data_IF_464625154864
#
_entry.id   IF_464625154864
#
_cell.length_a   1.000
_cell.length_b   1.000
_cell.length_c   1.000
_cell.angle_alpha   90.00
_cell.angle_beta   90.00
_cell.angle_gamma   90.00
#
_symmetry.space_group_name_H-M   'P 1'
#
loop_
_entity.id
_entity.type
_entity.pdbx_description
1 polymer ?
#
# COMPACT_ATOMS: atom_id res chain seq x y z
N UNK A 1 -11.70 -2.55 1.44
CA UNK A 1 -9.95 -2.15 0.97
C UNK A 1 -9.19 -1.88 1.92
N UNK A 2 -9.30 -2.65 3.06
CA UNK A 2 -8.04 -3.27 4.22
C UNK A 2 -7.22 -2.65 4.51
N UNK A 3 -7.21 -0.72 4.13
CA UNK A 3 -6.24 0.09 4.87
C UNK A 3 -6.55 0.60 6.43
N UNK A 4 -5.03 0.66 6.74
CA UNK A 4 -5.04 1.31 8.16
C UNK A 4 -5.29 2.62 7.70
N UNK A 5 -5.86 3.04 8.83
CA UNK A 5 -6.65 4.46 8.96
C UNK A 5 -5.51 5.15 9.50
N UNK A 6 -4.38 4.72 10.17
CA UNK A 6 -3.61 5.44 10.62
C UNK A 6 -2.07 5.31 9.88
N UNK A 7 -2.21 5.40 8.43
CA UNK A 7 -1.23 5.90 7.47
C UNK A 7 -1.40 6.67 6.63
N UNK A 8 -0.61 7.94 6.72
CA UNK A 8 0.89 7.60 6.68
C UNK A 8 1.68 8.32 7.89
N UNK A 9 2.60 7.81 8.51
CA UNK A 9 2.80 8.27 9.90
C UNK A 9 4.13 9.73 9.55
N UNK A 10 4.06 10.88 9.83
CA UNK A 10 5.04 11.73 9.75
C UNK A 10 6.20 11.74 10.77
N UNK A 11 7.32 11.16 10.34
CA UNK A 11 8.58 10.76 11.06
C UNK A 11 9.09 12.20 11.80
N UNK A 12 8.90 13.37 11.47
CA UNK A 12 9.15 14.45 12.00
C UNK A 12 8.33 14.88 13.32
N UNK A 13 7.53 13.99 13.55
CA UNK A 13 6.19 14.54 14.44
C UNK A 13 5.35 15.22 14.35
N UNK A 14 5.22 15.69 12.89
CA UNK A 14 4.49 17.00 12.12
C UNK A 14 2.83 16.47 12.24
N UNK A 15 1.90 16.93 12.68
CA UNK A 15 0.05 16.26 12.23
C UNK A 15 -0.19 16.24 10.70
N UNK A 16 -0.05 15.21 10.26
CA UNK A 16 -0.43 15.26 8.98
C UNK A 16 -1.81 14.50 9.08
N UNK A 17 -2.77 14.26 8.36
CA UNK A 17 -4.44 13.59 7.95
C UNK A 17 -4.80 12.96 9.38
N UNK A 18 -4.79 14.49 10.03
CA UNK A 18 -5.03 14.18 11.99
C UNK A 18 -4.45 13.57 12.81
N UNK A 19 -3.04 13.12 12.07
CA UNK A 19 -2.38 11.99 12.99
C UNK A 19 -0.95 12.78 13.36
N UNK A 20 -0.54 12.43 14.54
CA UNK A 20 0.92 12.75 14.61
C UNK A 20 1.61 11.90 15.91
N UNK A 21 2.98 11.38 15.29
CA UNK A 21 3.38 10.47 16.32
C UNK A 21 4.00 11.56 17.38
N UNK A 22 4.19 11.28 18.72
CA UNK A 22 4.61 11.84 19.56
C UNK A 22 6.03 11.12 19.64
N UNK A 23 5.89 9.61 20.13
CA UNK A 23 7.37 9.19 19.83
C UNK A 23 7.25 7.80 19.63
N UNK A 24 8.62 6.81 19.38
CA UNK A 24 9.00 5.62 19.15
C UNK A 24 9.27 4.67 20.46
N UNK A 25 8.86 3.92 20.79
CA UNK A 25 9.79 2.94 22.20
C UNK A 25 9.94 1.89 21.40
N UNK A 26 11.21 1.23 21.77
CA UNK A 26 11.50 0.19 21.67
C UNK A 26 11.97 -0.50 22.91
N UNK A 27 11.69 -1.06 22.79
CA UNK A 27 12.03 -2.65 24.06
C UNK A 27 11.49 -2.16 25.56
N UNK A 28 10.26 -1.20 24.96
CA UNK A 28 9.58 -0.46 26.44
C UNK A 28 10.30 0.31 27.29
N UNK A 29 11.62 1.04 26.90
CA UNK A 29 12.17 1.85 27.69
C UNK A 29 13.20 2.68 26.57
N UNK A 30 13.37 2.22 25.52
CA UNK A 30 14.55 3.19 24.70
C UNK A 30 13.39 4.00 23.36
N UNK A 31 13.36 5.31 24.16
CA UNK A 31 12.51 6.10 23.15
C UNK A 31 14.09 6.54 21.86
N UNK A 32 13.07 6.39 20.75
CA UNK A 32 14.11 6.79 19.39
C UNK A 32 14.31 8.21 19.41
N UNK A 33 15.16 9.37 19.03
CA UNK A 33 15.08 10.22 18.48
C UNK A 33 14.62 10.47 17.08
N UNK A 34 14.85 9.56 15.84
CA UNK A 34 14.62 9.27 14.79
C UNK A 34 13.75 7.98 14.41
N UNK A 35 13.06 7.40 13.63
CA UNK A 35 12.26 6.53 12.68
C UNK A 35 12.33 7.26 11.36
N UNK A 36 12.61 6.03 10.38
CA UNK A 36 12.45 5.98 9.51
C UNK A 36 11.88 4.33 8.29
N UNK A 37 11.43 4.96 7.03
CA UNK A 37 11.17 3.20 6.45
C UNK A 37 12.75 3.50 5.32
N UNK A 38 12.70 2.55 4.29
CA UNK A 38 13.98 2.52 3.68
C UNK A 38 13.98 1.13 2.64
N UNK A 39 14.07 0.85 1.72
CA UNK A 39 13.32 -0.50 0.85
C UNK A 39 12.24 -1.59 1.58
N UNK A 40 11.47 -1.25 2.37
CA UNK A 40 10.25 -1.70 3.46
C UNK A 40 10.98 -2.22 4.27
N UNK A 41 12.08 -1.58 5.21
CA UNK A 41 12.37 -2.11 6.15
C UNK A 41 12.19 -0.56 7.10
N UNK A 42 12.03 -1.05 8.47
CA UNK A 42 11.95 0.02 9.34
C UNK A 42 13.08 0.58 10.18
N UNK A 43 13.72 1.17 10.56
CA UNK A 43 14.82 1.64 11.23
C UNK A 43 14.34 3.03 12.18
N UNK A 44 15.44 3.46 13.17
CA UNK A 44 15.33 3.82 14.06
C UNK A 44 16.58 4.26 14.46
N UNK A 45 16.82 5.30 15.26
CA UNK A 45 18.27 6.10 15.69
C UNK A 45 17.87 6.45 17.62
N UNK A 46 19.39 6.34 18.64
CA UNK A 46 19.33 6.85 19.60
C UNK A 46 20.64 7.08 19.67
N UNK A 47 21.12 8.54 19.76
CA UNK A 47 21.75 8.94 19.83
C UNK A 47 23.05 8.39 18.64
N UNK A 48 24.28 7.45 18.76
CA UNK A 48 24.89 6.86 17.58
C UNK A 48 24.38 5.46 17.38
N UNK A 49 23.73 4.86 18.44
CA UNK A 49 22.77 3.49 17.98
C UNK A 49 21.16 3.61 17.14
N UNK A 50 21.70 2.83 15.88
CA UNK A 50 20.92 2.36 14.94
C UNK A 50 20.24 1.12 14.99
N UNK A 51 18.83 1.12 15.07
CA UNK A 51 18.09 -0.38 15.39
C UNK A 51 17.52 -0.50 14.16
N UNK A 52 17.09 -1.66 13.76
CA UNK A 52 16.24 -2.08 12.59
C UNK A 52 15.32 -3.12 12.42
N UNK A 53 14.74 -4.02 11.89
CA UNK A 53 14.27 -4.69 11.04
C UNK A 53 13.60 -5.80 12.53
N UNK A 54 14.00 -6.75 13.10
CA UNK A 54 13.77 -7.42 14.45
C UNK A 54 13.42 -6.73 15.34
N UNK A 55 14.70 -5.59 15.74
CA UNK A 55 14.08 -4.73 16.29
C UNK A 55 13.01 -4.05 16.94
N UNK A 56 12.28 -3.57 16.48
CA UNK A 56 11.08 -3.11 16.26
C UNK A 56 10.11 -4.30 16.32
N UNK A 57 10.54 -5.22 16.86
CA UNK A 57 9.31 -6.46 18.01
C UNK A 57 9.07 -5.60 18.99
N UNK A 58 8.10 -5.76 19.90
CA UNK A 58 7.21 -5.10 20.43
C UNK A 58 7.70 -3.24 20.40
N UNK A 59 7.77 -2.55 19.43
CA UNK A 59 7.82 -1.40 19.29
C UNK A 59 6.37 -0.99 19.84
N UNK A 60 6.57 0.55 20.68
CA UNK A 60 5.17 0.92 20.69
C UNK A 60 5.37 2.57 19.75
N UNK A 61 4.24 2.76 19.00
CA UNK A 61 3.86 4.01 18.70
C UNK A 61 3.23 4.84 19.42
N UNK A 62 3.66 5.89 19.84
CA UNK A 62 2.32 7.01 20.56
C UNK A 62 2.14 7.87 19.64
N UNK A 63 0.87 7.86 19.38
CA UNK A 63 0.27 8.63 18.12
C UNK A 63 -1.10 9.49 18.95
N UNK A 64 -0.59 11.03 18.64
CA UNK A 64 -2.13 11.51 18.78
C UNK A 64 -3.29 11.38 17.16
N UNK A 65 -4.26 10.55 17.40
CA UNK A 65 -4.72 10.99 15.95
C UNK A 65 -6.72 10.97 16.33
N UNK A 66 -6.78 12.02 15.61
CA UNK A 66 -7.93 12.52 16.25
C UNK A 66 -8.22 13.17 17.55
N UNK A 67 -7.44 13.77 17.53
CA UNK A 67 -7.56 14.59 19.08
C UNK A 67 -7.38 13.66 20.05
N UNK A 68 -7.26 12.11 19.64
CA UNK A 68 -7.09 10.84 20.92
C UNK A 68 -5.55 10.54 20.77
N UNK A 69 -4.74 9.81 22.26
CA UNK A 69 -3.81 9.32 22.21
C UNK A 69 -4.40 7.73 21.72
N UNK A 70 -3.49 7.25 20.91
CA UNK A 70 -3.58 5.96 20.72
C UNK A 70 -1.94 5.48 20.70
N UNK A 71 -1.59 3.78 20.96
CA UNK A 71 -0.61 3.34 20.50
C UNK A 71 -0.98 2.45 19.88
N UNK A 72 0.17 2.71 18.83
CA UNK A 72 0.33 1.55 17.69
C UNK A 72 1.16 0.39 18.09
N UNK A 73 1.22 -0.73 17.98
CA UNK A 73 2.43 -1.81 18.05
C UNK A 73 2.56 -2.77 17.35
N UNK A 74 3.84 -2.55 16.97
CA UNK A 74 4.13 -4.27 16.36
C UNK A 74 4.67 -4.95 17.24
N UNK A 75 3.37 -6.06 17.44
CA UNK A 75 3.93 -7.29 17.85
C UNK A 75 4.84 -8.52 17.20
N UNK A 76 4.93 -8.75 15.62
CA UNK A 76 6.39 -9.20 15.51
C UNK A 76 6.59 -8.64 14.51
N UNK A 77 7.94 -8.22 13.56
CA UNK A 77 8.70 -8.02 12.77
C UNK A 77 9.41 -9.49 12.02
N UNK A 78 8.72 -9.79 10.60
CA UNK A 78 9.33 -10.77 10.43
C UNK A 78 10.39 -10.59 8.99
N UNK A 79 11.11 -11.20 8.80
CA UNK A 79 12.87 -10.85 8.08
C UNK A 79 11.87 -11.39 6.56
N UNK A 80 12.53 -10.82 5.95
CA UNK A 80 11.97 -11.17 4.17
C UNK A 80 12.33 -12.65 4.11
N UNK A 81 11.68 -13.10 3.59
CA UNK A 81 11.68 -14.05 2.62
C UNK A 81 12.43 -14.04 1.63
N UNK A 82 13.57 -15.11 1.07
CA UNK A 82 14.88 -15.43 -0.06
C UNK A 82 13.77 -14.74 -1.21
N UNK A 83 14.90 -13.63 -1.71
CA UNK A 83 14.25 -13.03 -3.22
C UNK A 83 13.27 -11.64 -2.65
N UNK A 84 12.91 -11.24 -1.79
CA UNK A 84 12.25 -10.24 -1.54
C UNK A 84 12.87 -9.44 -0.56
N UNK A 85 12.78 -8.04 -0.56
CA UNK A 85 13.39 -7.25 0.23
C UNK A 85 12.88 -6.30 1.50
N UNK A 86 10.65 -6.76 1.60
CA UNK A 86 10.33 -6.53 2.21
C UNK A 86 10.40 -7.50 3.53
N UNK A 87 10.42 -6.13 5.07
CA UNK A 87 10.17 -6.60 6.33
C UNK A 87 8.98 -7.12 6.77
N UNK A 88 8.34 -7.71 7.22
CA UNK A 88 6.47 -7.86 7.23
C UNK A 88 6.48 -7.67 9.08
N UNK A 89 5.41 -6.78 9.23
CA UNK A 89 5.23 -6.56 10.30
C UNK A 89 3.84 -6.38 10.96
N UNK A 90 3.33 -7.19 12.08
CA UNK A 90 1.81 -7.58 12.46
C UNK A 90 1.40 -6.41 13.40
N UNK A 91 1.25 -5.18 12.75
CA UNK A 91 0.89 -3.81 13.41
C UNK A 91 -0.60 -4.07 14.50
N UNK A 92 -0.95 -3.79 15.60
CA UNK A 92 -1.88 -4.07 16.41
C UNK A 92 -2.05 -2.33 17.11
N UNK A 93 -3.22 -2.28 17.53
CA UNK A 93 -3.47 -1.03 18.55
C UNK A 93 -4.05 -1.35 19.81
N UNK A 94 -3.83 -0.95 20.58
CA UNK A 94 -4.09 -0.98 21.96
C UNK A 94 -5.48 0.49 22.40
N UNK A 95 -6.72 -0.37 22.81
CA UNK A 95 -7.81 0.01 22.70
C UNK A 95 -7.54 0.48 23.95
N UNK A 96 -6.74 0.86 25.40
CA UNK A 96 -7.39 1.09 26.46
C UNK A 96 -8.19 0.88 27.37
N UNK A 97 -8.57 -0.22 26.55
CA UNK A 97 -9.26 -1.29 27.65
C UNK A 97 -8.88 -2.41 27.96
N UNK A 98 -7.47 -2.97 27.90
CA UNK A 98 -7.11 -4.19 28.24
C UNK A 98 -7.11 -5.06 26.78
N UNK A 99 -7.70 -4.54 25.43
CA UNK A 99 -7.51 -5.67 24.54
C UNK A 99 -6.56 -4.51 23.20
N UNK A 100 -5.69 -5.55 22.66
CA UNK A 100 -4.92 -5.38 21.08
C UNK A 100 -5.68 -5.93 19.98
N UNK A 101 -5.98 -5.01 19.04
CA UNK A 101 -6.48 -5.49 17.93
C UNK A 101 -5.34 -5.51 16.47
N UNK A 102 -5.69 -6.35 15.39
CA UNK A 102 -4.93 -5.87 14.47
C UNK A 102 -4.94 -4.77 13.78
N UNK A 103 -4.39 -4.13 13.36
CA UNK A 103 -4.44 -2.74 12.49
C UNK A 103 -4.97 -3.05 11.19
N UNK A 104 -4.17 -4.38 10.58
CA UNK A 104 -4.92 -4.85 9.20
C UNK A 104 -5.42 -5.81 9.20
N UNK A 105 -6.70 -5.87 8.27
CA UNK A 105 -7.58 -7.67 8.15
C UNK A 105 -6.96 -8.51 7.43
N UNK A 106 -6.98 -9.57 7.70
CA UNK A 106 -6.71 -10.80 7.12
C UNK A 106 -6.87 -10.81 5.55
N UNK A 107 -5.59 -11.34 4.72
CA UNK A 107 -5.75 -12.13 3.73
C UNK A 107 -6.59 -13.23 3.69
N UNK A 108 -6.63 -13.69 2.18
CA UNK A 108 -7.12 -14.95 1.94
C UNK A 108 -6.72 -16.42 3.05
N UNK A 109 -5.33 -15.77 2.98
CA UNK A 109 -4.65 -16.60 3.70
C UNK A 109 -4.61 -16.79 5.76
N UNK A 110 -5.33 -16.09 6.16
CA UNK A 110 -5.30 -15.40 7.49
C UNK A 110 -4.08 -14.13 7.75
N UNK A 111 -3.28 -14.26 6.61
CA UNK A 111 -2.53 -13.40 6.86
C UNK A 111 -2.67 -11.64 7.37
N UNK A 112 -2.13 -10.81 8.55
CA UNK A 112 -2.70 -9.62 9.69
C UNK A 112 -1.71 -8.44 9.48
N UNK A 113 -0.43 -9.04 8.27
CA UNK A 113 0.54 -8.60 8.34
C UNK A 113 0.64 -7.37 6.98
N UNK A 114 1.61 -6.23 7.63
CA UNK A 114 1.51 -5.31 6.57
C UNK A 114 2.95 -4.98 5.71
N UNK A 115 3.35 -4.41 5.18
CA UNK A 115 4.83 -4.02 4.75
C UNK A 115 5.02 -2.44 5.28
N UNK A 116 6.19 -1.80 4.68
CA UNK A 116 6.27 -0.91 4.99
C UNK A 116 6.71 0.39 4.03
N UNK A 117 6.76 1.62 3.55
CA UNK A 117 6.94 1.79 2.11
C UNK A 117 7.26 3.23 2.57
N UNK A 118 8.30 3.94 2.26
CA UNK A 118 9.54 5.35 2.28
C UNK A 118 8.84 6.40 1.82
N UNK A 119 8.55 7.78 2.56
CA UNK A 119 8.94 8.18 1.37
C UNK A 119 7.47 9.29 0.18
N UNK A 120 6.28 8.21 0.68
CA UNK A 120 5.28 8.27 -0.16
C UNK A 120 3.59 8.39 0.73
N UNK A 121 2.79 8.89 0.10
CA UNK A 121 1.73 9.01 0.52
C UNK A 121 0.39 8.40 -0.20
N UNK A 122 -0.48 8.32 -0.24
CA UNK A 122 -1.99 7.35 -1.03
C UNK A 122 -2.88 8.24 -0.56
N UNK A 123 -3.74 8.56 -1.37
CA UNK A 123 -4.80 9.33 -1.20
C UNK A 123 -5.80 8.62 -0.78
N UNK A 124 -6.58 8.36 0.47
CA UNK A 124 -7.27 7.53 0.63
C UNK A 124 -8.70 7.63 -0.20
N UNK A 125 -9.41 8.59 -0.75
CA UNK A 125 -10.42 8.77 -1.30
C UNK A 125 -10.32 8.40 -3.08
N UNK A 126 -9.34 8.48 -3.14
CA UNK A 126 -8.62 8.55 -5.13
C UNK A 126 -7.43 6.99 -5.21
N UNK A 127 -6.50 6.86 -4.58
CA UNK A 127 -5.76 6.33 -4.08
C UNK A 127 -4.66 6.75 -5.12
N UNK A 128 -4.57 7.95 -5.20
CA UNK A 128 -3.79 8.72 -5.97
C UNK A 128 -2.47 8.57 -5.27
N UNK A 129 -1.42 8.58 -5.50
CA UNK A 129 0.38 8.17 -4.94
C UNK A 129 0.89 9.64 -5.17
N UNK A 130 1.62 9.73 -4.04
CA UNK A 130 2.70 11.43 -4.19
C UNK A 130 3.50 11.00 -3.40
N UNK A 131 4.87 11.64 -3.70
CA UNK A 131 6.08 11.44 -2.80
C UNK A 131 5.87 12.76 -1.92
N UNK A 132 6.18 12.31 -0.80
CA UNK A 132 6.09 12.82 0.77
C UNK A 132 7.35 12.59 1.58
N UNK A 133 8.20 13.54 1.44
CA UNK A 133 9.90 12.75 2.16
C UNK A 133 9.06 13.04 3.86
N UNK A 134 10.30 12.27 4.81
CA UNK A 134 9.79 11.63 5.99
C UNK A 134 8.76 11.51 6.61
N UNK A 135 8.23 10.17 5.62
CA UNK A 135 6.61 9.59 5.85
C UNK A 135 6.95 8.29 5.67
N UNK A 136 6.29 7.53 6.59
CA UNK A 136 6.30 5.75 6.48
C UNK A 136 4.92 5.67 6.28
N UNK A 137 5.20 4.94 5.39
CA UNK A 137 3.19 4.43 4.41
C UNK A 137 3.43 3.21 4.95
N UNK A 138 2.38 2.51 6.38
CA UNK A 138 2.15 1.20 6.45
C UNK A 138 1.16 0.65 4.86
N UNK A 139 1.56 -0.01 4.56
CA UNK A 139 0.35 -1.00 3.45
C UNK A 139 0.06 -2.21 3.65
N UNK A 140 -1.12 -2.73 3.98
CA UNK A 140 -1.62 -3.62 4.69
C UNK A 140 -1.62 -5.01 3.43
N UNK A 141 -1.38 -5.85 4.05
CA UNK A 141 -0.88 -7.13 2.57
C UNK A 141 -2.80 -7.24 1.77
N UNK A 142 -3.36 -7.37 2.77
CA UNK A 142 -5.09 -7.29 1.93
C UNK A 142 -5.10 -6.23 1.45
N UNK A 143 -4.85 -4.93 1.43
CA UNK A 143 -4.92 -3.80 0.94
C UNK A 143 -4.25 -3.45 -0.58
N UNK A 144 -4.77 -2.73 -1.41
CA UNK A 144 -3.87 -2.87 -2.86
C UNK A 144 -2.41 -2.41 -2.84
N UNK A 145 -1.99 -1.41 -1.90
CA UNK A 145 -0.10 -0.99 -1.76
C UNK A 145 0.24 -2.16 -1.23
N UNK A 146 0.03 -2.46 -0.30
CA UNK A 146 0.48 -4.07 0.17
C UNK A 146 0.78 -5.21 -0.75
N UNK A 147 -0.35 -5.61 -1.14
CA UNK A 147 -0.88 -6.60 -2.57
C UNK A 147 0.19 -6.12 -3.71
N UNK A 148 0.37 -4.95 -4.25
CA UNK A 148 0.86 -4.46 -5.47
C UNK A 148 2.28 -4.71 -4.96
N UNK A 149 2.75 -4.29 -3.96
CA UNK A 149 4.73 -4.48 -3.62
C UNK A 149 5.12 -5.77 -3.21
N UNK A 150 4.43 -6.56 -2.12
CA UNK A 150 4.71 -7.76 -2.04
C UNK A 150 4.30 -9.04 -2.81
N UNK A 151 5.52 -9.39 -3.24
CA UNK A 151 5.36 -10.45 -4.82
C UNK A 151 5.03 -11.91 -4.13
N UNK A 152 5.40 -12.44 -2.63
CA UNK A 152 4.65 -13.59 -2.56
C UNK A 152 3.34 -13.78 -2.57
N UNK A 153 2.51 -12.24 -2.47
CA UNK A 153 0.76 -13.05 -2.28
C UNK A 153 0.26 -11.36 -3.51
N UNK A 154 1.01 -11.40 -4.22
CA UNK A 154 0.67 -10.13 -5.30
C UNK A 154 2.00 -10.17 -6.14
N UNK A 155 1.81 -8.35 -6.88
CA UNK A 155 2.89 -8.54 -7.59
C UNK A 155 4.29 -7.85 -8.16
N UNK A 156 4.76 -7.46 -6.93
CA UNK A 156 6.50 -6.89 -6.82
C UNK A 156 6.50 -6.00 -7.49
N UNK A 157 5.46 -4.45 -7.59
CA UNK A 157 5.74 -3.35 -8.00
C UNK A 157 5.64 -2.53 -7.03
N UNK A 158 7.39 -2.93 -6.64
CA UNK A 158 7.92 -2.28 -5.54
C UNK A 158 8.10 -0.42 -6.25
N UNK A 159 7.84 0.57 -5.10
CA UNK A 159 8.15 2.34 -5.15
C UNK A 159 9.43 1.84 -5.75
N UNK A 160 10.28 1.76 -4.44
CA UNK A 160 11.63 2.02 -4.35
C UNK A 160 12.27 1.72 -5.62
N UNK A 161 11.93 0.67 -6.41
CA UNK A 161 12.97 0.17 -7.41
C UNK A 161 12.16 0.40 -8.75
N UNK A 162 11.02 0.46 -9.24
CA UNK A 162 10.44 0.91 -10.05
C UNK A 162 9.64 2.44 -10.51
N UNK A 163 9.64 3.30 -9.11
CA UNK A 163 9.14 4.74 -9.49
C UNK A 163 7.53 4.75 -8.80
N UNK A 164 7.55 5.51 -8.29
CA UNK A 164 5.92 5.83 -8.08
C UNK A 164 4.92 5.72 -9.10
N UNK A 165 5.22 6.56 -10.05
CA UNK A 165 4.39 6.06 -11.75
C UNK A 165 3.91 4.51 -11.82
N UNK A 166 4.88 3.87 -11.71
CA UNK A 166 4.43 1.74 -11.92
C UNK A 166 3.96 1.75 -10.79
N UNK A 167 4.25 1.66 -9.45
CA UNK A 167 3.64 1.41 -8.51
C UNK A 167 1.58 1.77 -8.66
N UNK A 168 1.87 3.36 -8.99
CA UNK A 168 0.08 3.58 -8.86
C UNK A 168 -0.35 3.17 -10.22
N UNK A 169 -0.08 3.03 -11.02
CA UNK A 169 -0.48 2.13 -12.19
C UNK A 169 -0.95 0.43 -12.04
N UNK A 170 0.19 -0.22 -11.59
CA UNK A 170 -0.59 -1.28 -10.64
C UNK A 170 -1.35 -1.14 -9.79
N UNK A 171 -1.70 -0.19 -8.94
CA UNK A 171 -2.87 0.00 -7.81
C UNK A 171 -3.86 0.00 -8.90
N UNK A 172 -4.04 0.97 -9.34
CA UNK A 172 -5.34 1.32 -10.55
C UNK A 172 -5.58 -0.33 -11.13
N UNK A 173 -3.99 -0.72 -11.76
CA UNK A 173 -4.70 -1.83 -12.50
C UNK A 173 -5.61 -3.17 -11.24
N UNK A 174 -4.89 -3.24 -9.99
CA UNK A 174 -5.38 -4.33 -8.94
C UNK A 174 -6.84 -4.12 -9.09
N UNK A 175 -6.91 -2.66 -8.59
CA UNK A 175 -8.29 -2.62 -8.14
C UNK A 175 -9.52 -2.30 -9.63
N UNK A 176 -9.19 -2.41 -10.66
CA UNK A 176 -9.56 -2.16 -11.83
C UNK A 176 -10.73 -0.32 -12.35
N UNK A 177 -9.80 0.54 -11.18
CA UNK A 177 -9.71 1.94 -11.28
C UNK A 177 -9.37 2.62 -12.64
N UNK A 178 -10.99 2.33 -13.87
CA UNK A 178 -10.47 2.61 -14.92
C UNK A 178 -10.49 4.35 -15.04
N UNK A 179 -11.49 4.90 -14.37
CA UNK A 179 -11.47 6.16 -14.38
C UNK A 179 -10.79 7.21 -13.26
N UNK A 180 -9.74 6.35 -13.11
CA UNK A 180 -8.58 7.02 -12.01
C UNK A 180 -9.35 7.83 -10.78
N UNK A 181 -10.54 7.35 -10.37
CA UNK A 181 -11.03 8.53 -9.46
C UNK A 181 -11.06 7.62 -7.87
N UNK A 182 -10.32 6.40 -7.95
CA UNK A 182 -10.54 5.36 -6.40
C UNK A 182 -11.34 4.59 -6.43
N UNK A 183 -12.82 4.61 -7.64
CA UNK A 183 -14.22 3.79 -7.92
C UNK A 183 -13.35 2.58 -8.00
N UNK A 184 -13.21 1.25 -6.78
CA UNK A 184 -12.58 0.03 -7.72
C UNK A 184 -13.88 -0.93 -8.51
N UNK A 185 -13.31 -1.62 -9.32
CA UNK A 185 -14.42 -2.41 -10.35
C UNK A 185 -13.85 -3.79 -10.13
N UNK A 186 -12.46 -4.52 -9.51
CA UNK A 186 -12.54 -6.15 -9.13
C UNK A 186 -13.53 -6.32 -8.12
N UNK A 187 -13.54 -7.73 -8.19
CA UNK A 187 -14.54 -7.89 -7.05
C UNK A 187 -13.10 -9.24 -6.65
N UNK A 188 -13.62 -9.20 -4.72
CA UNK A 188 -12.70 -10.30 -4.19
C UNK A 188 -12.56 -12.08 -4.70
N UNK A 189 -11.41 -12.27 -5.13
CA UNK A 189 -11.22 -13.67 -5.50
C UNK A 189 -11.60 -13.75 -7.26
N UNK A 190 -11.60 -12.57 -7.63
CA UNK A 190 -10.90 -12.62 -9.42
C UNK A 190 -9.59 -12.93 -9.64
N UNK A 191 -9.65 -13.77 -10.63
CA UNK A 191 -8.22 -14.02 -11.47
C UNK A 191 -7.33 -13.12 -12.22
N UNK A 192 -6.55 -12.37 -11.87
CA UNK A 192 -6.11 -11.34 -12.92
C UNK A 192 -4.70 -11.66 -13.53
N UNK A 193 -4.68 -11.69 -14.84
CA UNK A 193 -3.73 -11.79 -15.40
C UNK A 193 -3.29 -10.21 -16.07
N UNK A 194 -1.87 -10.18 -16.19
CA UNK A 194 -0.76 -8.99 -16.66
C UNK A 194 -0.26 -8.98 -16.86
N UNK A 195 0.35 -7.92 -18.07
CA UNK A 195 1.70 -8.02 -18.51
C UNK A 195 1.80 -6.14 -18.76
N UNK A 196 3.17 -6.30 -18.59
CA UNK A 196 3.85 -5.10 -17.88
C UNK A 196 5.00 -4.83 -19.01
N UNK A 197 5.64 -3.36 -18.98
CA UNK A 197 6.49 -2.63 -19.74
C UNK A 197 7.81 -2.69 -18.56
N UNK A 198 7.81 -3.22 -17.73
CA UNK A 198 9.00 -3.39 -16.52
C UNK A 198 9.66 -4.64 -16.22
N UNK A 199 9.13 -5.27 -16.65
CA UNK A 199 9.20 -6.81 -16.56
C UNK A 199 9.22 -7.74 -14.99
N UNK A 200 8.11 -6.98 -14.57
CA UNK A 200 7.83 -7.66 -12.82
C UNK A 200 7.20 -8.68 -13.73
N UNK A 201 6.16 -8.98 -14.50
CA UNK A 201 5.33 -9.99 -15.11
C UNK A 201 6.45 -11.17 -16.24
N UNK A 202 6.69 -11.95 -15.84
CA UNK A 202 7.30 -13.29 -16.73
C UNK A 202 6.18 -13.92 -17.45
N UNK A 203 5.07 -13.88 -17.23
CA UNK A 203 4.20 -14.53 -17.88
C UNK A 203 3.60 -14.28 -19.63
N UNK A 204 3.73 -14.37 -20.87
CA UNK A 204 3.52 -14.52 -21.65
C UNK A 204 1.67 -14.16 -21.86
N UNK A 205 1.44 -12.62 -22.31
CA UNK A 205 0.08 -12.37 -22.34
C UNK A 205 -0.92 -13.34 -23.32
N UNK A 206 -2.09 -14.48 -23.26
CA UNK A 206 -2.67 -15.16 -24.55
C UNK A 206 -4.21 -14.49 -24.53
N UNK A 207 -4.49 -13.54 -23.72
CA UNK A 207 -6.04 -13.14 -23.49
C UNK A 207 -6.59 -11.55 -23.99
N UNK A 208 -7.65 -12.00 -24.05
CA UNK A 208 -8.45 -10.27 -23.88
C UNK A 208 -8.05 -9.16 -23.09
N UNK A 209 -7.38 -8.32 -23.49
CA UNK A 209 -7.15 -6.52 -22.58
C UNK A 209 -8.41 -6.39 -22.08
N UNK A 210 -8.37 -6.44 -20.60
CA UNK A 210 -9.31 -5.17 -19.46
C UNK A 210 -9.39 -3.67 -19.90
N UNK A 211 -7.83 -3.42 -19.70
CA UNK A 211 -7.63 -1.76 -19.84
C UNK A 211 -6.14 -2.00 -19.93
N UNK A 212 -5.54 -1.16 -20.81
CA UNK A 212 -4.34 -0.56 -20.85
C UNK A 212 -4.02 0.58 -19.85
N UNK A 213 -2.64 0.38 -18.77
CA UNK A 213 -2.79 1.03 -16.91
C UNK A 213 -1.92 2.16 -17.53
N UNK A 214 -2.57 3.09 -16.85
CA UNK A 214 -1.60 4.15 -16.32
C UNK A 214 -1.65 4.93 -14.57
N UNK A 215 -0.95 5.97 -14.36
CA UNK A 215 -0.79 6.18 -13.45
C UNK A 215 -2.16 7.19 -12.94
N UNK A 216 -2.89 7.15 -13.98
CA UNK A 216 -4.45 8.18 -13.29
C UNK A 216 -5.38 7.00 -14.09
N UNK A 217 -5.51 6.11 -13.99
CA UNK A 217 -6.74 5.12 -14.48
C UNK A 217 -5.93 4.54 -16.08
N UNK A 218 -7.06 3.94 -16.32
CA UNK A 218 -7.13 3.23 -17.76
C UNK A 218 -6.94 4.35 -18.59
N UNK A 219 -5.98 4.14 -19.69
CA UNK A 219 -5.18 4.62 -20.96
C UNK A 219 -6.55 4.55 -22.36
N UNK A 220 -6.55 3.11 -21.83
CA UNK A 220 -8.14 3.15 -22.82
C UNK A 220 -8.58 1.03 -22.21
N UNK A 221 -9.61 1.08 -22.57
CA UNK A 221 -11.21 0.07 -21.63
C UNK A 221 -11.09 -0.98 -23.09
N UNK A 222 -11.04 -1.90 -22.75
CA UNK A 222 -11.36 -3.08 -23.87
C UNK A 222 -13.00 -3.63 -23.55
N UNK A 223 -12.68 -4.77 -24.51
CA UNK A 223 -14.01 -5.30 -24.13
C UNK A 223 -14.66 -6.25 -23.29
N UNK A 224 -13.79 -6.72 -23.26
CA UNK A 224 -14.27 -7.87 -21.69
C UNK A 224 -13.65 -7.28 -20.28
N UNK A 225 -14.47 -6.54 -19.69
CA UNK A 225 -13.98 -6.24 -18.38
C UNK A 225 -14.27 -7.08 -17.19
N UNK A 226 -13.39 -6.97 -16.04
CA UNK A 226 -13.69 -7.46 -14.50
C UNK A 226 -14.99 -8.01 -14.13
N UNK A 227 -15.66 -9.19 -13.99
CA UNK A 227 -17.12 -8.96 -13.10
C UNK A 227 -18.24 -8.95 -14.14
N UNK A 228 -17.91 -9.02 -15.34
CA UNK A 228 -18.56 -8.91 -16.50
C UNK A 228 -19.61 -8.16 -16.58
N UNK A 229 -18.67 -6.74 -16.28
CA UNK A 229 -19.34 -5.10 -16.53
C UNK A 229 -18.46 -5.31 -18.10
N UNK A 230 -19.29 -4.08 -18.91
CA UNK A 230 -19.29 -3.82 -20.26
C UNK A 230 -18.43 -2.41 -20.18
N UNK A 231 -18.41 -1.85 -21.43
CA UNK A 231 -17.24 -0.80 -21.32
C UNK A 231 -18.82 0.39 -21.29
N UNK A 232 -20.26 0.18 -21.91
CA UNK A 232 -20.87 0.91 -20.87
C UNK A 232 -20.99 0.83 -19.74
N UNK A 233 -21.18 -0.28 -18.36
CA UNK A 233 -21.40 0.19 -16.99
C UNK A 233 -20.45 0.99 -16.70
N UNK A 234 -19.17 1.51 -16.83
CA UNK A 234 -18.14 2.19 -16.68
C UNK A 234 -18.14 3.36 -17.02
N UNK A 235 -18.82 4.72 -15.68
CA UNK A 235 -19.07 5.72 -15.45
C UNK A 235 -17.93 6.44 -15.01
N UNK A 236 -17.37 7.53 -15.32
CA UNK A 236 -16.55 8.84 -15.05
C UNK A 236 -17.03 9.87 -14.91
N UNK A 237 -17.60 10.33 -13.49
CA UNK A 237 -18.69 11.31 -12.81
C UNK A 237 -17.48 12.40 -13.16
N UNK A 238 -16.62 12.74 -12.76
CA UNK A 238 -15.53 13.68 -12.17
C UNK A 238 -14.55 14.03 -13.90
N UNK A 239 -13.99 12.61 -14.59
CA UNK A 239 -13.04 12.73 -15.75
C UNK A 239 -14.09 12.22 -17.20
N UNK A 240 -13.28 12.29 -17.90
CA UNK A 240 -13.26 11.87 -19.19
C UNK A 240 -13.30 10.60 -19.19
N UNK A 241 -14.13 9.93 -19.40
CA UNK A 241 -14.12 8.27 -19.62
C UNK A 241 -13.32 8.15 -20.40
N UNK A 242 -12.46 7.10 -20.34
CA UNK A 242 -11.12 6.56 -21.31
C UNK A 242 -11.91 6.16 -22.79
N UNK A 243 -10.71 6.12 -24.00
CA UNK A 243 -11.66 5.62 -24.73
C UNK A 243 -11.78 4.09 -24.64
N UNK A 244 -12.36 3.37 -26.33
CA UNK A 244 -11.98 2.24 -26.35
C UNK A 244 -10.60 1.68 -26.66
N UNK A 245 -10.14 0.34 -26.41
CA UNK A 245 -8.71 0.09 -27.08
C UNK A 245 -8.70 0.25 -28.45
N UNK A 246 -9.84 -0.68 -29.13
CA UNK A 246 -10.00 -0.94 -30.28
C UNK A 246 -10.09 0.18 -31.22
N UNK A 247 -10.18 1.68 -30.68
CA UNK A 247 -10.53 3.37 -31.71
C UNK A 247 -9.04 3.17 -31.52
N UNK A 248 -8.04 3.03 -30.70
CA UNK A 248 -6.80 3.69 -30.96
C UNK A 248 -5.69 2.91 -31.87
N UNK A 249 -5.87 1.31 -31.41
CA UNK A 249 -5.41 0.25 -32.79
C UNK A 249 -5.93 0.82 -34.14
N UNK A 250 -7.02 1.16 -34.20
CA UNK A 250 -7.30 1.77 -35.62
C UNK A 250 -6.50 3.63 -35.93
N UNK A 251 -5.52 3.55 -35.45
CA UNK A 251 -4.99 5.07 -36.11
C UNK A 251 -3.69 4.71 -35.92
#
# INVERSE_FOLDING_TARGET
TGSLNLSPLDTEGKLFQDIKVDKVVLFGTVVLDEFWADEGQLFGSRGETLYSGAQFTNAAFHLMAWGEPIVLRISAATPPPLGEPFWLYLFQWDTGLGGTHPACEPTGSGDLRAVVHDDLVIDPDTGAVSARANTVYIACLRGAAGEVAYRPIGYGFRPFELGLPAFEAAMRFLRADYCGTGKSWTQYGEKITYVDKWGVSAVPFNGHTDAVWGMHGALCIGEDLRAGHTYEDIECDAVAKPPKCSDIEAK
#
